data_IF_688139506250
#
_entry.id   IF_688139506250
#
_cell.length_a   1.000
_cell.length_b   1.000
_cell.length_c   1.000
_cell.angle_alpha   90.00
_cell.angle_beta   90.00
_cell.angle_gamma   90.00
#
_symmetry.space_group_name_H-M   'P 1'
#
loop_
_entity.id
_entity.type
_entity.pdbx_description
1 polymer ?
#
# COMPACT_ATOMS: atom_id res chain seq x y z
N UNK A 1 -7.44 -4.90 13.04
CA UNK A 1 -6.58 -3.83 12.55
C UNK A 1 -7.43 -2.54 12.11
N UNK A 2 -6.68 -1.26 12.25
CA UNK A 2 -6.93 0.25 12.20
C UNK A 2 -6.11 0.75 11.05
N UNK A 3 -6.03 1.33 9.94
CA UNK A 3 -5.36 1.96 9.00
C UNK A 3 -5.50 3.14 10.00
N UNK A 4 -4.15 3.83 9.66
CA UNK A 4 -3.62 5.19 10.99
C UNK A 4 -3.45 5.97 8.92
N UNK A 5 -2.54 6.21 8.59
CA UNK A 5 -1.88 6.92 7.38
C UNK A 5 -1.36 5.72 6.17
N UNK A 6 -1.81 6.31 5.00
CA UNK A 6 -0.86 5.91 3.67
C UNK A 6 -0.30 7.00 3.26
N UNK A 7 1.34 6.69 2.88
CA UNK A 7 2.14 7.60 1.91
C UNK A 7 2.14 6.80 0.48
N UNK A 8 2.36 7.93 0.16
CA UNK A 8 2.53 8.21 -1.69
C UNK A 8 3.64 8.33 -2.13
N UNK A 9 4.82 8.20 -2.33
CA UNK A 9 5.81 9.10 -3.18
C UNK A 9 5.98 8.37 -5.11
N UNK A 10 5.54 9.04 -5.85
CA UNK A 10 5.86 8.79 -6.72
C UNK A 10 4.86 7.84 -7.52
N UNK A 11 3.92 8.01 -7.24
CA UNK A 11 3.02 6.86 -7.59
C UNK A 11 1.89 6.68 -8.49
N UNK A 12 1.67 6.20 -9.30
CA UNK A 12 0.72 6.68 -10.46
C UNK A 12 0.22 7.83 -10.48
N UNK A 13 -1.20 8.61 -10.51
CA UNK A 13 -1.44 10.09 -10.59
C UNK A 13 -0.61 10.82 -9.73
N UNK A 14 -0.47 9.86 -8.20
CA UNK A 14 0.85 10.96 -7.35
C UNK A 14 1.75 11.42 -7.82
N UNK A 15 2.26 12.68 -8.41
CA UNK A 15 3.39 13.00 -8.24
C UNK A 15 4.30 13.78 -7.22
N UNK A 16 5.35 13.72 -6.90
CA UNK A 16 6.33 13.63 -5.55
C UNK A 16 5.53 12.87 -3.80
N UNK A 17 5.64 13.78 -3.38
CA UNK A 17 5.08 13.04 -1.44
C UNK A 17 3.41 13.22 -1.46
N UNK A 18 2.91 12.20 -1.24
CA UNK A 18 1.45 12.60 -0.82
C UNK A 18 0.94 11.92 0.35
N UNK A 19 0.29 12.74 1.45
CA UNK A 19 -0.12 11.53 2.65
C UNK A 19 -1.47 11.41 2.95
N UNK A 20 -2.12 10.71 2.72
CA UNK A 20 -3.37 10.85 3.75
C UNK A 20 -3.93 10.24 5.09
N UNK A 21 -4.76 11.06 5.91
CA UNK A 21 -4.99 10.63 7.34
C UNK A 21 -5.98 9.18 6.80
N UNK A 22 -5.87 7.72 7.33
CA UNK A 22 -7.29 6.64 7.20
C UNK A 22 -7.49 7.16 8.67
N UNK A 23 -7.44 7.61 9.50
CA UNK A 23 -7.75 7.57 10.86
C UNK A 23 -9.47 7.86 10.73
N UNK A 24 -10.00 7.56 11.43
CA UNK A 24 -11.56 7.98 11.09
C UNK A 24 -11.75 9.09 12.30
N UNK A 25 -12.20 9.94 11.52
CA UNK A 25 -12.37 11.28 12.13
C UNK A 25 -13.35 11.04 13.41
N UNK A 26 -13.37 11.50 14.50
CA UNK A 26 -14.34 10.82 16.08
C UNK A 26 -15.12 11.99 15.85
N UNK A 27 -16.39 12.16 15.98
CA UNK A 27 -18.03 13.07 15.91
C UNK A 27 -18.61 12.33 17.07
N UNK A 28 -18.46 13.23 18.29
CA UNK A 28 -19.78 12.43 19.60
C UNK A 28 -19.16 11.21 19.78
N UNK A 29 -17.93 11.15 20.36
CA UNK A 29 -17.01 9.72 20.94
C UNK A 29 -17.08 8.20 20.05
N UNK A 30 -18.28 8.53 18.89
CA UNK A 30 -17.92 7.14 17.86
C UNK A 30 -17.90 7.45 16.90
N UNK A 31 -16.20 6.46 16.75
CA UNK A 31 -15.16 6.04 15.80
C UNK A 31 -16.33 5.47 14.90
N UNK A 32 -16.62 6.05 13.11
CA UNK A 32 -17.51 5.04 12.27
C UNK A 32 -16.13 4.32 11.95
N UNK A 33 -16.51 3.15 11.39
CA UNK A 33 -15.43 1.70 11.10
C UNK A 33 -15.20 1.97 9.71
N UNK A 34 -16.21 3.14 9.00
CA UNK A 34 -15.85 3.08 7.70
C UNK A 34 -14.71 4.38 7.01
N UNK A 35 -13.55 3.68 5.98
CA UNK A 35 -13.14 5.06 5.61
C UNK A 35 -13.49 5.03 3.99
N UNK A 36 -13.83 6.39 3.89
CA UNK A 36 -14.44 6.52 2.68
C UNK A 36 -13.82 7.40 1.34
N UNK A 37 -13.32 7.03 0.43
CA UNK A 37 -12.54 7.86 -0.29
C UNK A 37 -13.74 8.37 -1.60
N UNK A 38 -13.77 9.68 -1.65
CA UNK A 38 -14.85 10.60 -2.68
C UNK A 38 -13.61 11.15 -3.45
N UNK A 39 -14.10 11.21 -4.28
CA UNK A 39 -13.41 12.06 -5.71
C UNK A 39 -13.81 11.85 -7.50
N UNK A 40 -13.32 12.88 -7.96
CA UNK A 40 -13.94 12.60 -9.28
C UNK A 40 -13.29 11.47 -9.84
N UNK A 41 -13.70 10.97 -11.20
CA UNK A 41 -12.77 10.02 -12.05
C UNK A 41 -11.76 10.66 -12.31
N UNK A 42 -10.39 9.53 -12.20
CA UNK A 42 -8.82 9.69 -12.47
C UNK A 42 -8.48 10.74 -11.29
N UNK A 43 -9.25 10.81 -10.00
CA UNK A 43 -8.82 11.17 -8.94
C UNK A 43 -7.97 10.67 -7.90
N UNK A 44 -7.58 9.23 -8.71
CA UNK A 44 -7.02 8.43 -7.69
C UNK A 44 -7.31 7.32 -6.11
N UNK A 45 -8.64 7.64 -6.49
CA UNK A 45 -9.40 6.48 -5.40
C UNK A 45 -8.67 4.87 -5.35
N UNK A 46 -9.31 4.65 -6.82
CA UNK A 46 -8.47 3.11 -7.65
C UNK A 46 -7.15 3.11 -6.96
N UNK A 47 -6.19 3.96 -7.33
CA UNK A 47 -4.73 4.27 -6.47
C UNK A 47 -4.27 3.91 -5.55
N UNK A 48 -5.10 4.60 -4.80
CA UNK A 48 -4.98 4.40 -3.00
C UNK A 48 -5.28 3.22 -2.93
N UNK A 49 -6.54 2.67 -3.32
CA UNK A 49 -6.44 1.06 -2.51
C UNK A 49 -5.79 0.33 -3.25
N UNK A 50 -5.12 0.42 -4.90
CA UNK A 50 -3.88 -0.57 -4.98
C UNK A 50 -2.90 -0.10 -4.52
N UNK A 51 -2.63 0.88 -4.07
CA UNK A 51 -1.25 0.95 -2.61
C UNK A 51 -1.79 0.21 -1.28
N UNK A 52 -2.75 0.19 -0.89
CA UNK A 52 -2.65 -0.16 0.14
C UNK A 52 -2.55 -2.06 0.02
N UNK A 53 -3.28 -2.20 -0.63
CA UNK A 53 -2.76 -3.74 -1.28
C UNK A 53 -1.51 -4.24 -2.02
N UNK A 54 -0.83 -3.03 -2.52
CA UNK A 54 0.72 -3.41 -2.63
C UNK A 54 0.98 -3.48 -1.62
N UNK A 55 0.97 -2.41 -0.62
CA UNK A 55 1.55 -2.57 0.37
C UNK A 55 2.03 -3.56 1.03
N UNK A 56 0.87 -4.04 1.55
CA UNK A 56 0.53 -5.52 2.63
C UNK A 56 0.65 -7.07 2.05
N UNK A 57 0.51 -6.73 0.43
CA UNK A 57 0.39 -8.20 -0.36
C UNK A 57 1.58 -8.54 -1.23
N UNK A 58 2.31 -7.25 -1.56
CA UNK A 58 3.30 -7.13 -3.09
C UNK A 58 2.96 -7.66 -4.13
N UNK A 59 3.33 -8.78 -4.97
CA UNK A 59 3.49 -9.64 -5.77
C UNK A 59 1.92 -10.12 -5.90
N UNK A 60 1.29 -10.69 -4.64
CA UNK A 60 0.14 -11.20 -4.85
C UNK A 60 -1.07 -10.64 -4.52
N UNK A 61 -0.74 -8.93 -4.31
CA UNK A 61 -1.76 -7.58 -4.79
C UNK A 61 -2.42 -7.49 -6.54
N UNK A 62 -1.76 -8.34 -7.32
CA UNK A 62 -1.99 -8.21 -8.62
C UNK A 62 -2.55 -9.56 -9.33
N UNK A 63 -2.52 -10.81 -7.95
CA UNK A 63 -3.35 -11.82 -8.50
C UNK A 63 -2.73 -13.12 -7.83
N UNK A 64 -3.36 -13.95 -7.25
CA UNK A 64 -2.76 -15.45 -7.15
C UNK A 64 -2.17 -15.75 -8.01
N UNK A 65 -0.75 -16.47 -7.86
CA UNK A 65 0.10 -16.92 -9.08
C UNK A 65 0.87 -15.62 -10.21
N UNK A 66 0.63 -14.53 -9.46
CA UNK A 66 1.24 -13.55 -10.46
C UNK A 66 2.78 -14.12 -10.68
N UNK A 67 3.62 -13.83 -12.15
CA UNK A 67 4.80 -14.29 -12.64
C UNK A 67 5.43 -12.73 -11.80
N UNK A 68 6.84 -13.18 -11.67
CA UNK A 68 8.01 -11.65 -11.18
C UNK A 68 7.75 -10.85 -12.41
N UNK A 69 7.77 -11.24 -13.74
CA UNK A 69 7.80 -10.40 -14.67
C UNK A 69 6.43 -9.74 -14.62
N UNK A 70 5.39 -10.08 -14.55
CA UNK A 70 3.98 -9.28 -14.83
C UNK A 70 4.50 -8.78 -13.44
N UNK A 71 4.93 -8.73 -12.18
CA UNK A 71 5.50 -7.71 -11.37
C UNK A 71 6.12 -6.44 -11.60
N UNK A 72 6.93 -7.16 -11.85
CA UNK A 72 8.33 -5.97 -12.57
C UNK A 72 7.90 -4.95 -13.54
N UNK A 73 6.64 -5.42 -14.52
CA UNK A 73 5.77 -4.45 -15.51
C UNK A 73 4.99 -3.77 -14.42
N UNK A 74 4.26 -4.21 -13.58
CA UNK A 74 3.88 -3.82 -12.64
C UNK A 74 3.85 -2.31 -11.97
N UNK A 75 4.63 -3.00 -11.10
CA UNK A 75 5.33 -2.05 -10.54
C UNK A 75 6.54 -0.72 -11.58
N UNK A 76 7.39 -1.17 -12.71
CA UNK A 76 7.50 -0.36 -13.42
C UNK A 76 6.32 0.97 -13.69
N UNK A 77 4.97 0.53 -14.36
CA UNK A 77 4.27 1.13 -14.96
C UNK A 77 3.31 2.12 -13.76
N UNK A 78 3.79 1.82 -12.79
CA UNK A 78 3.45 2.23 -11.31
C UNK A 78 4.53 3.27 -10.92
N UNK A 79 5.23 3.55 -11.53
CA UNK A 79 6.19 4.70 -11.28
C UNK A 79 5.44 5.86 -12.00
N UNK A 80 5.36 7.21 -11.38
CA UNK A 80 4.41 8.16 -11.70
C UNK A 80 5.30 8.90 -13.13
N UNK A 81 4.93 8.57 -14.32
CA UNK A 81 5.02 9.78 -15.61
C UNK A 81 4.93 10.67 -15.96
N UNK A 82 5.20 11.80 -15.69
CA UNK A 82 4.88 12.85 -16.69
C UNK A 82 4.84 13.28 -17.64
N UNK A 83 3.98 13.00 -18.76
CA UNK A 83 4.03 13.39 -19.84
C UNK A 83 4.65 14.49 -20.18
N UNK A 84 4.16 15.31 -19.13
CA UNK A 84 4.39 16.87 -19.94
C UNK A 84 5.53 17.42 -19.30
N UNK A 85 6.92 17.32 -18.49
CA UNK A 85 7.88 17.55 -18.11
C UNK A 85 8.81 17.44 -18.35
N UNK A 86 9.29 15.45 -19.45
CA UNK A 86 10.39 15.19 -19.99
C UNK A 86 10.91 14.27 -18.82
N UNK A 87 10.87 14.89 -17.30
CA UNK A 87 11.65 13.78 -16.41
C UNK A 87 10.83 13.22 -15.57
N UNK A 88 10.81 11.73 -15.99
CA UNK A 88 10.06 10.63 -15.45
C UNK A 88 11.24 10.09 -14.05
N UNK A 89 10.05 9.90 -13.12
CA UNK A 89 11.00 9.20 -12.05
C UNK A 89 11.18 8.07 -12.12
N UNK A 90 12.52 7.27 -11.60
CA UNK A 90 12.60 5.82 -11.93
C UNK A 90 12.66 5.55 -10.23
N UNK A 91 12.00 5.79 -9.38
CA UNK A 91 11.76 5.85 -8.07
C UNK A 91 10.05 5.77 -7.80
N UNK A 92 9.78 4.87 -6.85
CA UNK A 92 8.04 5.09 -6.43
C UNK A 92 8.49 4.59 -4.94
N UNK A 93 7.37 4.57 -4.34
CA UNK A 93 7.26 4.28 -2.90
C UNK A 93 5.73 4.51 -2.27
N UNK A 94 5.37 2.89 -1.59
CA UNK A 94 3.80 3.29 -0.80
C UNK A 94 4.29 2.47 0.36
N UNK A 95 3.60 3.68 1.53
CA UNK A 95 4.31 3.48 2.96
C UNK A 95 3.02 3.52 3.63
N UNK A 96 2.50 2.49 4.63
CA UNK A 96 1.04 2.02 5.73
C UNK A 96 1.58 1.79 6.62
N UNK A 97 0.81 2.75 7.37
CA UNK A 97 0.76 2.99 8.79
C UNK A 97 -0.60 1.94 9.03
N UNK A 98 -0.33 1.58 10.38
CA UNK A 98 -2.13 0.51 10.93
C UNK A 98 -1.22 -0.03 12.54
N UNK A 99 -2.38 0.22 13.21
CA UNK A 99 -2.51 -1.02 14.25
C UNK A 99 -3.12 -2.07 14.10
N UNK A 100 -2.70 -2.91 14.75
CA UNK A 100 -3.24 -4.51 14.91
C UNK A 100 -3.06 -4.79 16.36
N UNK A 101 -4.41 -5.21 16.86
CA UNK A 101 -4.97 -5.90 18.26
C UNK A 101 -4.66 -7.55 18.10
N UNK A 102 -3.96 -8.20 18.85
CA UNK A 102 -3.73 -9.81 18.89
C UNK A 102 -3.66 -9.98 20.36
N UNK A 103 -4.89 -10.87 20.52
CA UNK A 103 -4.74 -11.52 22.09
C UNK A 103 -4.53 -10.06 23.55
N UNK A 104 -5.02 -9.08 22.95
CA UNK A 104 -5.99 -7.79 23.82
C UNK A 104 -4.50 -6.61 24.03
N UNK A 105 -3.25 -7.30 23.53
CA UNK A 105 -1.98 -6.20 22.67
C UNK A 105 -2.17 -5.55 21.75
N UNK A 106 -1.89 -4.17 21.68
CA UNK A 106 -2.24 -3.84 20.10
C UNK A 106 -1.23 -3.24 19.94
N UNK A 107 -0.21 -3.73 18.79
CA UNK A 107 1.26 -3.40 18.40
C UNK A 107 0.98 -2.23 17.06
N UNK A 108 1.58 -1.10 17.00
CA UNK A 108 1.29 -0.23 15.79
C UNK A 108 2.75 -0.48 14.57
N UNK A 109 1.90 -0.84 13.51
CA UNK A 109 2.92 -1.22 12.49
C UNK A 109 3.31 -0.49 11.32
N UNK A 110 4.71 -0.28 10.91
CA UNK A 110 4.92 0.97 9.31
C UNK A 110 5.50 -0.08 8.29
N UNK A 111 5.04 -0.31 7.31
CA UNK A 111 4.99 -0.94 6.65
C UNK A 111 5.67 -0.29 5.19
N UNK A 112 7.06 -0.33 5.05
CA UNK A 112 7.07 0.62 3.35
C UNK A 112 7.72 -0.39 2.61
N UNK A 113 7.35 -0.07 1.44
CA UNK A 113 7.48 -0.94 -0.13
C UNK A 113 8.18 0.09 -0.69
N UNK A 114 9.35 0.08 -1.46
CA UNK A 114 9.80 0.99 -2.29
C UNK A 114 10.48 0.40 -3.52
N UNK A 115 10.47 1.12 -4.37
CA UNK A 115 11.07 0.00 -5.86
C UNK A 115 11.67 0.95 -6.62
N UNK A 116 12.88 0.84 -7.25
CA UNK A 116 13.83 1.69 -8.14
C UNK A 116 14.01 0.86 -9.71
N UNK A 117 13.64 1.48 -11.07
CA UNK A 117 13.83 1.03 -11.97
C UNK A 117 15.08 1.64 -12.38
N UNK A 118 16.12 0.49 -12.90
CA UNK A 118 17.33 1.03 -13.70
C UNK A 118 17.55 0.20 -14.77
N UNK A 119 18.02 0.83 -16.06
CA UNK A 119 18.20 -0.06 -17.29
C UNK A 119 17.51 -1.35 -17.59
N UNK A 120 15.85 -1.27 -17.39
CA UNK A 120 14.73 -2.18 -17.15
C UNK A 120 14.70 -3.04 -15.99
N UNK A 121 15.35 -2.94 -14.96
CA UNK A 121 15.75 -3.71 -13.77
C UNK A 121 14.90 -3.52 -12.77
N UNK A 122 14.26 -3.98 -12.12
CA UNK A 122 13.41 -2.96 -10.90
C UNK A 122 14.25 -4.26 -9.70
N UNK A 123 14.31 -3.03 -8.51
CA UNK A 123 14.89 -3.19 -7.42
C UNK A 123 14.24 -2.98 -6.04
N UNK A 124 12.99 -3.92 -5.40
CA UNK A 124 12.49 -3.88 -4.69
C UNK A 124 13.24 -3.95 -3.34
N UNK A 125 12.41 -3.17 -2.06
CA UNK A 125 12.59 -3.30 -0.59
C UNK A 125 11.71 -3.24 0.35
N UNK A 126 11.16 -4.13 1.11
CA UNK A 126 10.58 -4.18 2.04
C UNK A 126 10.85 -4.20 3.17
N UNK A 127 10.40 -2.71 3.95
CA UNK A 127 10.73 -2.32 5.66
C UNK A 127 9.48 -2.58 6.51
N UNK A 128 9.72 -2.95 7.72
CA UNK A 128 8.37 -3.23 8.77
C UNK A 128 9.27 -2.68 10.04
N UNK A 129 8.45 -1.79 10.61
CA UNK A 129 8.59 -2.03 11.96
C UNK A 129 7.16 -1.78 12.97
N UNK A 130 7.64 -1.88 13.88
CA UNK A 130 6.61 -2.66 14.76
C UNK A 130 7.12 -1.55 15.90
N UNK A 131 5.71 -0.96 16.86
CA UNK A 131 6.26 0.12 17.55
C UNK A 131 7.35 1.19 18.23
N UNK A 132 7.69 1.54 16.78
CA UNK A 132 9.05 2.52 16.07
C UNK A 132 9.84 1.63 16.31
N UNK A 133 9.89 0.17 16.28
CA UNK A 133 11.08 -0.17 15.93
C UNK A 133 11.43 -1.03 14.72
N UNK A 134 12.10 -0.71 13.99
CA UNK A 134 12.71 -1.28 12.56
C UNK A 134 12.85 -3.14 12.89
N UNK A 135 12.18 -3.89 12.33
CA UNK A 135 12.49 -5.34 12.20
C UNK A 135 13.82 -5.62 11.25
N UNK A 136 14.83 -5.09 11.92
CA UNK A 136 16.02 -5.08 10.33
C UNK A 136 16.63 -6.06 10.33
N UNK A 137 16.44 -7.43 10.97
CA UNK A 137 16.71 -8.90 10.68
C UNK A 137 15.97 -9.82 9.96
N UNK A 138 14.84 -8.91 9.11
CA UNK A 138 14.39 -9.88 8.34
C UNK A 138 14.63 -10.07 6.79
N UNK A 139 14.72 -11.11 5.70
CA UNK A 139 14.74 -11.10 4.79
C UNK A 139 13.49 -10.18 3.92
N UNK A 140 13.33 -10.04 2.55
CA UNK A 140 12.47 -9.54 1.64
C UNK A 140 11.03 -11.00 1.90
N UNK A 141 11.85 -11.85 2.28
CA UNK A 141 10.31 -13.35 2.08
C UNK A 141 10.11 -13.34 3.75
N UNK A 142 10.77 -12.95 4.48
CA UNK A 142 10.52 -13.71 5.55
C UNK A 142 9.37 -11.70 6.46
N UNK A 143 10.10 -11.21 6.03
CA UNK A 143 9.20 -9.69 6.11
C UNK A 143 7.41 -10.16 5.33
N UNK A 144 7.43 -10.48 4.18
CA UNK A 144 6.44 -10.63 3.06
C UNK A 144 5.60 -11.90 3.82
N UNK A 145 5.90 -12.54 4.41
CA UNK A 145 5.52 -13.71 5.29
C UNK A 145 5.07 -13.13 6.47
N UNK A 146 5.37 -12.78 7.58
CA UNK A 146 5.10 -11.90 8.90
C UNK A 146 3.58 -11.08 8.09
N UNK A 147 3.73 -10.40 7.27
CA UNK A 147 2.37 -9.65 6.67
C UNK A 147 1.68 -10.93 6.25
N UNK A 148 1.46 -12.01 5.81
CA UNK A 148 0.96 -12.80 4.82
C UNK A 148 0.12 -13.51 5.97
N UNK A 149 0.85 -13.46 7.27
CA UNK A 149 0.68 -14.03 8.62
C UNK A 149 -0.52 -13.20 9.23
N UNK A 150 -0.03 -12.09 9.31
CA UNK A 150 -0.57 -11.05 10.38
C UNK A 150 -2.10 -10.42 9.15
N UNK A 151 -2.09 -10.27 7.81
CA UNK A 151 -3.67 -10.16 7.54
C UNK A 151 -3.20 -10.66 6.20
N UNK A 152 -4.15 -12.42 6.53
CA UNK A 152 -4.33 -13.21 5.04
C UNK A 152 -4.68 -12.39 3.53
N UNK A 153 -4.34 -12.42 2.99
CA UNK A 153 -4.76 -12.21 1.31
C UNK A 153 -5.92 -12.02 1.34
N UNK A 154 -6.66 -13.69 1.56
CA UNK A 154 -8.29 -13.64 1.83
C UNK A 154 -9.49 -13.40 2.48
N UNK A 155 -8.75 -12.53 3.18
CA UNK A 155 -9.62 -11.16 3.87
C UNK A 155 -9.31 -9.91 3.56
N UNK A 156 -8.45 -9.67 2.91
CA UNK A 156 -8.56 -8.54 1.90
C UNK A 156 -9.60 -8.11 1.76
N UNK A 157 -10.16 -8.51 0.97
CA UNK A 157 -11.67 -8.37 -0.10
C UNK A 157 -12.78 -8.38 0.69
N UNK A 158 -12.62 -8.82 1.78
CA UNK A 158 -13.97 -7.81 2.78
C UNK A 158 -13.49 -6.53 3.51
N UNK A 159 -12.78 -6.11 3.36
CA UNK A 159 -11.98 -4.74 3.82
C UNK A 159 -11.79 -3.84 3.09
N UNK A 160 -11.32 -4.06 1.70
CA UNK A 160 -11.01 -2.97 1.09
C UNK A 160 -11.55 -3.45 -0.56
N UNK A 161 -12.90 -2.57 -0.44
CA UNK A 161 -13.69 -2.38 -1.30
C UNK A 161 -13.56 -1.41 -2.69
N UNK A 162 -13.85 -1.63 -3.69
CA UNK A 162 -13.57 -0.88 -5.03
C UNK A 162 -15.26 -0.81 -5.64
N UNK A 163 -15.98 0.77 -4.84
CA UNK A 163 -17.46 0.99 -5.42
C UNK A 163 -17.67 0.83 -6.67
N UNK A 164 -16.83 1.22 -7.45
CA UNK A 164 -16.49 1.07 -9.44
C UNK A 164 -17.31 -0.08 -9.28
N UNK A 165 -16.66 -1.51 -8.91
CA UNK A 165 -16.89 -3.12 -8.98
C UNK A 165 -18.39 -3.48 -8.15
N UNK A 166 -19.06 -3.19 -7.39
CA UNK A 166 -20.12 -3.49 -6.64
C UNK A 166 -20.79 -2.99 -8.03
N UNK A 167 -21.05 -4.22 -9.07
CA UNK A 167 -22.11 -4.78 -10.02
C UNK A 167 -23.13 -4.83 -8.92
N UNK A 168 -24.50 -4.27 -9.62
CA UNK A 168 -25.51 -4.61 -8.79
C UNK A 168 -26.09 -6.60 -9.48
#
# INVERSE_FOLDING_TARGET
MLLESLKLTNFRVFKGEHQFSLTPINKDGNRPPIVLFGGLNGAGKTTTLTAIRLTLYGRQSIGIGASQKAYDTFLTDSIHNSKTTGVSANNASVELTFSYANLGVVSHYIVNRSWTVINKKVTESLTISQDNTAMANLSYEQAQGFLNELIPIGVSDLFFFDGEKISE
#
